data_IF_166838982629
#
_entry.id   IF_166838982629
#
_cell.length_a   1.000
_cell.length_b   1.000
_cell.length_c   1.000
_cell.angle_alpha   90.00
_cell.angle_beta   90.00
_cell.angle_gamma   90.00
#
_symmetry.space_group_name_H-M   'P 1'
#
loop_
_entity.id
_entity.type
_entity.pdbx_description
1 polymer ?
#
# COMPACT_ATOMS: atom_id res chain seq x y z
N UNK A 1 15.45 -6.82 -20.23
CA UNK A 1 14.21 -7.07 -20.43
C UNK A 1 14.48 -9.11 -20.00
N UNK A 2 13.39 -9.83 -19.91
CA UNK A 2 13.21 -11.00 -19.75
C UNK A 2 14.67 -11.61 -19.53
N UNK A 3 15.12 -12.74 -20.82
CA UNK A 3 15.76 -12.68 -20.75
C UNK A 3 17.39 -11.86 -20.80
N UNK A 4 17.50 -10.74 -21.39
CA UNK A 4 18.03 -10.04 -21.69
C UNK A 4 18.32 -9.21 -19.52
N UNK A 5 17.10 -9.54 -19.04
CA UNK A 5 17.00 -9.06 -17.33
C UNK A 5 17.83 -9.95 -16.48
N UNK A 6 17.82 -11.59 -17.03
CA UNK A 6 18.78 -12.27 -16.26
C UNK A 6 20.08 -12.01 -16.88
N UNK A 7 20.36 -11.65 -17.97
CA UNK A 7 21.74 -11.13 -18.36
C UNK A 7 22.37 -10.27 -17.55
N UNK A 8 21.28 -9.12 -17.54
CA UNK A 8 21.86 -7.72 -17.19
C UNK A 8 22.04 -8.26 -15.56
N UNK A 9 21.37 -8.96 -14.62
CA UNK A 9 22.12 -9.00 -13.63
C UNK A 9 23.48 -9.85 -13.65
N UNK A 10 23.15 -11.05 -14.20
CA UNK A 10 24.85 -12.25 -14.06
C UNK A 10 25.42 -11.29 -14.51
N UNK A 11 25.75 -10.67 -15.94
CA UNK A 11 26.92 -9.36 -15.65
C UNK A 11 27.25 -8.49 -15.19
N UNK A 12 26.12 -7.92 -14.48
CA UNK A 12 26.26 -6.59 -13.91
C UNK A 12 26.51 -6.98 -12.25
N UNK A 13 26.20 -7.78 -11.78
CA UNK A 13 26.06 -8.62 -10.88
C UNK A 13 27.96 -8.99 -10.50
N UNK A 14 28.14 -9.52 -11.54
CA UNK A 14 29.24 -10.43 -11.34
C UNK A 14 30.53 -9.54 -11.60
N UNK A 15 30.85 -8.53 -12.19
CA UNK A 15 31.25 -7.69 -12.44
C UNK A 15 31.21 -6.14 -12.00
N UNK A 16 31.68 -6.16 -10.63
CA UNK A 16 31.27 -5.02 -9.75
C UNK A 16 32.04 -3.58 -10.05
N UNK A 17 33.26 -3.63 -10.31
CA UNK A 17 34.29 -2.87 -10.85
C UNK A 17 34.09 -2.44 -12.21
N UNK A 18 32.95 -2.91 -13.25
CA UNK A 18 32.83 -2.08 -13.88
C UNK A 18 31.28 -1.55 -14.34
N UNK A 19 30.11 -2.18 -12.88
CA UNK A 19 29.29 -1.89 -13.45
C UNK A 19 28.47 -1.76 -11.98
N UNK A 20 28.34 -0.31 -11.68
CA UNK A 20 27.87 -0.28 -10.38
C UNK A 20 25.94 0.59 -9.92
N UNK A 21 25.64 0.66 -11.29
CA UNK A 21 23.99 0.51 -11.60
C UNK A 21 23.56 -0.25 -12.58
N UNK A 22 22.61 -1.59 -11.98
CA UNK A 22 22.44 -2.65 -12.79
C UNK A 22 20.69 -2.77 -12.04
N UNK A 23 20.21 -2.91 -13.66
CA UNK A 23 18.71 -3.35 -13.56
C UNK A 23 18.45 -4.34 -14.45
N UNK A 24 17.43 -5.00 -13.63
CA UNK A 24 16.78 -6.21 -13.88
C UNK A 24 14.95 -6.24 -14.31
N UNK A 25 14.39 -6.87 -15.24
CA UNK A 25 13.34 -6.02 -15.53
C UNK A 25 12.45 -7.81 -16.14
N UNK A 26 11.89 -8.21 -15.08
CA UNK A 26 10.93 -9.68 -15.38
C UNK A 26 11.59 -10.72 -15.74
N UNK A 27 13.22 -10.76 -14.77
CA UNK A 27 13.83 -11.51 -15.55
C UNK A 27 14.10 -12.83 -15.60
N UNK A 28 14.75 -13.51 -16.59
CA UNK A 28 14.14 -15.16 -16.90
C UNK A 28 14.39 -16.27 -16.30
N UNK A 29 14.30 -17.53 -16.59
CA UNK A 29 14.85 -18.73 -16.20
C UNK A 29 16.86 -18.66 -16.08
N UNK A 30 17.12 -18.38 -17.22
CA UNK A 30 18.52 -17.48 -17.11
C UNK A 30 19.61 -16.94 -16.10
N UNK A 31 18.64 -16.46 -15.34
CA UNK A 31 19.39 -15.52 -13.72
C UNK A 31 19.74 -17.10 -13.01
N UNK A 32 20.76 -16.26 -12.55
CA UNK A 32 21.51 -17.43 -11.94
C UNK A 32 20.65 -17.26 -10.32
N UNK A 33 21.45 -18.29 -9.54
CA UNK A 33 20.73 -18.57 -8.18
C UNK A 33 21.25 -17.43 -7.70
N UNK A 34 20.68 -17.21 -6.56
CA UNK A 34 21.30 -15.55 -6.09
C UNK A 34 22.58 -15.39 -5.09
N UNK A 35 22.83 -16.88 -4.67
CA UNK A 35 24.40 -17.01 -4.27
C UNK A 35 25.45 -17.21 -5.21
N UNK A 36 25.13 -17.80 -6.30
CA UNK A 36 25.95 -17.67 -8.00
C UNK A 36 26.07 -16.22 -8.20
N UNK A 37 24.86 -15.28 -8.39
CA UNK A 37 24.52 -13.61 -8.96
C UNK A 37 25.64 -12.66 -8.14
N UNK A 38 25.54 -13.22 -6.43
CA UNK A 38 26.22 -12.26 -5.99
C UNK A 38 26.83 -12.79 -4.54
N UNK A 39 28.23 -13.57 -5.23
CA UNK A 39 29.33 -13.96 -4.24
C UNK A 39 29.55 -13.40 -3.69
N UNK A 40 30.12 -12.30 -3.33
CA UNK A 40 30.61 -11.21 -2.64
C UNK A 40 29.90 -9.88 -2.02
N UNK A 41 28.95 -10.34 -1.29
CA UNK A 41 27.74 -9.55 -0.40
C UNK A 41 28.51 -8.23 -0.15
N UNK A 42 29.61 -8.25 0.71
CA UNK A 42 29.92 -6.84 1.19
C UNK A 42 30.67 -5.98 0.30
N UNK A 43 31.25 -6.38 -0.98
CA UNK A 43 31.70 -6.03 -2.27
C UNK A 43 30.45 -5.24 -3.16
N UNK A 44 29.39 -6.29 -2.86
CA UNK A 44 27.86 -5.47 -3.35
C UNK A 44 27.63 -4.26 -2.89
N UNK A 45 27.26 -4.19 -1.16
CA UNK A 45 27.12 -3.14 -0.44
C UNK A 45 28.19 -1.79 -0.64
N UNK A 46 29.41 -2.20 -0.67
CA UNK A 46 30.08 -1.27 -1.52
C UNK A 46 30.24 -0.91 -2.30
N UNK A 47 30.17 -1.08 -3.53
CA UNK A 47 30.42 -1.15 -4.90
C UNK A 47 29.02 -0.64 -5.81
N UNK A 48 28.07 -0.95 -5.37
CA UNK A 48 26.94 -0.61 -6.47
C UNK A 48 25.78 0.36 -5.99
N UNK A 49 25.78 1.22 -6.70
CA UNK A 49 24.89 2.32 -6.62
C UNK A 49 23.10 2.54 -6.61
N UNK A 50 23.19 1.60 -7.34
CA UNK A 50 21.66 0.77 -7.71
C UNK A 50 21.84 -0.41 -7.92
N UNK A 51 21.22 -0.70 -7.63
CA UNK A 51 20.65 -2.41 -7.78
C UNK A 51 18.88 -2.26 -7.92
N UNK A 52 17.87 -2.48 -9.32
CA UNK A 52 16.82 -2.10 -9.43
C UNK A 52 16.31 -3.58 -10.13
N UNK A 53 15.50 -4.45 -9.03
CA UNK A 53 14.84 -5.66 -9.96
C UNK A 53 13.48 -5.19 -10.17
N UNK A 54 13.01 -5.44 -11.08
CA UNK A 54 11.17 -4.62 -11.74
C UNK A 54 10.81 -6.38 -12.22
N UNK A 55 9.38 -6.46 -11.89
CA UNK A 55 8.59 -7.73 -12.41
C UNK A 55 7.21 -6.80 -12.37
N UNK A 56 5.95 -7.76 -13.04
CA UNK A 56 5.12 -7.96 -13.20
C UNK A 56 4.52 -8.73 -11.81
N UNK A 57 3.40 -8.13 -11.19
CA UNK A 57 3.26 -8.88 -10.29
C UNK A 57 2.00 -10.07 -10.83
N UNK A 58 1.49 -10.40 -11.59
CA UNK A 58 1.15 -11.43 -12.24
C UNK A 58 1.74 -11.72 -13.34
N UNK A 59 3.19 -11.73 -13.41
CA UNK A 59 4.29 -11.99 -14.01
C UNK A 59 4.69 -13.31 -14.24
N UNK A 60 4.83 -14.43 -15.04
CA UNK A 60 4.53 -16.09 -14.92
C UNK A 60 6.00 -16.40 -14.55
N UNK A 61 6.94 -15.15 -14.29
CA UNK A 61 8.83 -15.35 -14.40
C UNK A 61 8.84 -14.72 -12.76
N UNK A 62 7.82 -14.30 -11.91
CA UNK A 62 8.12 -13.66 -10.98
C UNK A 62 9.16 -14.58 -9.70
N UNK A 63 9.16 -15.62 -9.86
CA UNK A 63 9.82 -16.45 -8.82
C UNK A 63 11.37 -16.13 -9.28
N UNK A 64 11.91 -15.63 -10.36
CA UNK A 64 13.34 -15.40 -10.69
C UNK A 64 13.75 -14.23 -9.61
N UNK A 65 12.45 -12.90 -9.70
CA UNK A 65 13.02 -11.58 -9.39
C UNK A 65 12.34 -11.74 -7.95
N UNK A 66 11.90 -12.45 -7.55
CA UNK A 66 11.31 -12.53 -6.45
C UNK A 66 12.85 -13.41 -5.00
N UNK A 67 12.66 -14.28 -5.95
CA UNK A 67 14.38 -15.24 -4.98
C UNK A 67 15.97 -14.50 -4.81
N UNK A 68 15.96 -13.67 -5.75
CA UNK A 68 16.86 -12.64 -6.32
C UNK A 68 16.15 -11.00 -5.20
N UNK A 69 15.32 -11.02 -5.22
CA UNK A 69 15.22 -9.70 -3.97
C UNK A 69 15.49 -10.51 -2.08
N UNK A 70 14.48 -11.55 -2.36
CA UNK A 70 14.69 -11.65 -1.12
C UNK A 70 16.09 -12.73 -0.10
N UNK A 71 16.60 -12.51 -1.21
CA UNK A 71 18.15 -13.15 -1.02
C UNK A 71 19.34 -11.76 -0.85
N UNK A 72 19.18 -10.71 -1.35
CA UNK A 72 19.68 -9.44 -1.16
C UNK A 72 18.53 -8.76 0.08
N UNK A 73 17.80 -9.04 0.52
CA UNK A 73 16.98 -8.60 1.45
C UNK A 73 17.68 -8.99 3.12
N UNK A 74 17.75 -10.82 2.67
CA UNK A 74 18.08 -11.45 3.99
C UNK A 74 19.22 -10.99 4.36
N UNK A 75 20.61 -9.97 3.33
CA UNK A 75 21.92 -9.99 3.30
C UNK A 75 22.17 -8.67 3.65
N UNK A 76 21.18 -7.75 3.40
CA UNK A 76 20.91 -6.55 4.04
C UNK A 76 21.93 -5.70 2.54
N UNK A 77 22.06 -6.11 1.41
CA UNK A 77 22.31 -5.47 0.31
C UNK A 77 21.02 -4.69 -0.31
N UNK A 78 21.74 -3.04 -0.64
CA UNK A 78 20.22 -2.42 -0.94
C UNK A 78 19.87 -2.67 -2.50
N UNK A 79 19.14 -2.51 -2.43
CA UNK A 79 18.61 -2.52 -3.40
C UNK A 79 17.23 -1.78 -4.01
N UNK A 80 15.98 -1.94 -5.00
CA UNK A 80 14.66 -1.28 -5.19
C UNK A 80 13.83 -2.80 -6.16
N UNK A 81 12.90 -3.15 -4.82
CA UNK A 81 12.24 -4.12 -5.88
C UNK A 81 10.84 -3.50 -6.03
N UNK A 82 10.57 -3.59 -7.55
CA UNK A 82 9.81 -2.96 -7.75
C UNK A 82 8.63 -3.93 -8.74
N UNK A 83 7.87 -3.46 -7.94
CA UNK A 83 6.44 -4.66 -8.77
C UNK A 83 5.23 -3.74 -9.20
N UNK A 84 4.83 -3.88 -10.49
CA UNK A 84 3.94 -3.57 -11.20
C UNK A 84 2.69 -4.14 -11.41
N UNK A 85 1.80 -3.23 -11.66
CA UNK A 85 0.15 -4.52 -12.09
C UNK A 85 0.18 -4.72 -13.09
N UNK A 86 0.40 -6.39 -13.60
CA UNK A 86 0.56 -6.81 -14.92
C UNK A 86 1.18 -8.02 -15.08
N UNK A 87 0.99 -8.74 -16.07
CA UNK A 87 2.08 -10.02 -16.70
C UNK A 87 3.43 -9.59 -17.21
N UNK A 88 3.98 -10.43 -17.83
CA UNK A 88 5.32 -10.48 -18.90
C UNK A 88 5.07 -9.72 -20.08
N UNK A 89 5.31 -8.44 -19.60
CA UNK A 89 4.51 -7.68 -20.99
C UNK A 89 5.01 -5.94 -20.86
N UNK A 90 4.87 -4.96 -22.02
CA UNK A 90 5.44 -4.21 -22.20
C UNK A 90 5.10 -2.66 -21.85
N UNK A 91 3.83 -2.97 -20.70
CA UNK A 91 2.99 -1.93 -20.09
C UNK A 91 4.16 -2.07 -18.65
N UNK A 92 4.72 -3.21 -18.05
CA UNK A 92 5.18 -3.33 -17.21
C UNK A 92 6.77 -2.92 -17.58
N UNK A 93 6.74 -3.46 -18.45
CA UNK A 93 8.51 -2.99 -18.61
C UNK A 93 9.14 -1.87 -18.68
N UNK A 94 7.98 -0.65 -19.83
CA UNK A 94 8.05 0.27 -19.95
C UNK A 94 8.31 1.62 -18.43
N UNK A 95 7.28 0.57 -17.51
CA UNK A 95 7.22 2.13 -16.29
C UNK A 95 7.76 0.96 -15.42
N UNK A 96 8.99 -0.19 -15.19
CA UNK A 96 10.11 -0.22 -14.83
C UNK A 96 10.86 0.54 -15.22
N UNK A 97 11.30 0.57 -16.45
CA UNK A 97 12.05 1.70 -17.18
C UNK A 97 12.15 2.99 -16.97
N UNK A 98 10.64 3.65 -16.63
CA UNK A 98 10.90 5.01 -16.19
C UNK A 98 11.38 5.21 -15.14
N UNK A 99 10.54 4.10 -14.06
CA UNK A 99 10.91 4.09 -12.95
C UNK A 99 12.38 4.03 -12.63
N UNK A 100 13.14 3.10 -12.62
CA UNK A 100 15.08 3.15 -13.15
C UNK A 100 15.20 4.32 -13.83
N UNK A 101 14.95 5.17 -14.46
CA UNK A 101 15.54 6.42 -15.16
C UNK A 101 15.68 7.42 -14.05
N UNK A 102 14.42 7.19 -13.11
CA UNK A 102 14.57 8.51 -12.16
C UNK A 102 15.53 8.18 -11.02
N UNK A 103 16.85 7.13 -11.00
CA UNK A 103 17.64 6.39 -9.96
C UNK A 103 18.80 6.82 -11.01
N UNK A 104 18.91 6.31 -12.23
CA UNK A 104 19.93 6.18 -12.75
C UNK A 104 21.24 7.76 -12.67
N UNK A 105 21.86 7.72 -11.98
CA UNK A 105 23.42 8.69 -12.26
C UNK A 105 23.47 9.50 -11.13
N UNK A 106 22.23 9.41 -9.85
CA UNK A 106 22.05 10.02 -9.09
C UNK A 106 22.24 9.53 -7.79
N UNK A 107 22.76 10.28 -6.99
CA UNK A 107 23.02 9.55 -5.45
C UNK A 107 21.32 8.94 -4.70
N UNK A 108 21.12 7.56 -4.71
CA UNK A 108 20.46 7.18 -3.88
C UNK A 108 20.62 6.95 -2.60
N UNK A 109 19.49 8.02 -1.63
CA UNK A 109 20.15 7.07 -0.37
C UNK A 109 19.40 6.13 -0.10
N UNK A 110 19.99 5.06 0.67
CA UNK A 110 19.59 4.11 0.99
C UNK A 110 19.17 3.24 2.25
N UNK A 111 18.33 4.45 2.88
CA UNK A 111 18.11 4.61 3.85
C UNK A 111 16.31 4.94 3.54
N UNK A 112 16.05 5.42 2.21
CA UNK A 112 14.66 5.79 1.56
C UNK A 112 14.82 4.98 0.68
N UNK A 113 15.29 3.35 0.50
CA UNK A 113 15.31 2.58 -0.48
C UNK A 113 13.50 1.61 0.04
N UNK A 114 13.53 1.75 1.50
CA UNK A 114 12.36 1.08 2.00
C UNK A 114 11.08 1.76 1.65
N UNK A 115 11.19 2.93 0.82
CA UNK A 115 9.91 3.84 0.50
C UNK A 115 9.70 3.37 -1.14
N UNK A 116 10.51 3.04 -1.86
CA UNK A 116 10.60 2.80 -3.20
C UNK A 116 10.38 1.37 -3.87
N UNK A 117 10.37 0.47 -2.33
CA UNK A 117 9.47 -1.02 -2.71
C UNK A 117 8.12 -1.20 -2.52
N UNK A 118 7.16 0.01 -1.70
CA UNK A 118 6.39 0.33 -1.84
C UNK A 118 5.77 1.49 -2.82
N UNK A 119 5.19 1.04 -3.66
CA UNK A 119 4.20 1.88 -4.67
C UNK A 119 3.18 2.62 -4.24
N UNK A 120 2.71 2.20 -3.21
CA UNK A 120 1.42 2.48 -2.48
C UNK A 120 1.87 3.84 -1.67
N UNK A 121 0.03 4.89 -2.00
CA UNK A 121 0.34 5.75 -0.92
C UNK A 121 -0.62 4.96 0.54
N UNK A 122 -0.08 5.31 1.74
CA UNK A 122 -0.86 5.34 2.95
C UNK A 122 -2.07 5.75 2.63
N UNK A 123 -2.98 5.04 3.31
CA UNK A 123 -4.54 5.11 3.24
C UNK A 123 -4.82 6.55 3.94
N UNK A 124 -5.23 7.60 3.63
CA UNK A 124 -6.06 8.43 4.62
C UNK A 124 -6.97 8.43 6.36
N UNK A 125 -7.11 6.94 6.11
CA UNK A 125 -7.45 6.26 7.43
C UNK A 125 -6.58 5.69 8.56
N UNK A 126 -5.42 5.92 7.96
CA UNK A 126 -4.30 5.30 8.82
C UNK A 126 -3.95 6.32 9.44
N UNK A 127 -3.67 5.82 11.41
CA UNK A 127 -3.13 6.38 12.11
C UNK A 127 -1.82 7.33 12.33
N UNK A 128 -1.55 7.87 13.26
CA UNK A 128 -0.53 8.50 12.68
C UNK A 128 0.81 8.01 12.90
N UNK A 129 1.61 7.84 11.70
CA UNK A 129 3.19 7.27 11.35
C UNK A 129 2.54 5.76 10.98
N UNK A 130 1.47 5.32 11.07
CA UNK A 130 1.07 4.19 10.57
C UNK A 130 1.80 3.95 9.02
N UNK A 131 2.43 3.34 8.22
CA UNK A 131 2.57 3.02 6.64
C UNK A 131 1.25 2.29 5.93
N UNK A 132 0.97 1.48 6.87
CA UNK A 132 -0.04 0.33 6.51
C UNK A 132 -1.47 0.56 6.91
N UNK A 133 -2.64 0.31 6.00
CA UNK A 133 -2.62 -0.09 4.54
C UNK A 133 -2.14 0.60 3.67
N UNK A 134 -2.11 0.54 2.38
CA UNK A 134 -1.36 1.32 1.78
C UNK A 134 -2.33 1.29 0.22
N UNK A 135 -2.44 1.95 -0.23
CA UNK A 135 -3.39 2.32 -1.54
C UNK A 135 -2.31 2.11 -3.16
N UNK A 136 -2.38 1.07 -4.15
CA UNK A 136 -1.88 0.99 -5.19
C UNK A 136 -2.31 2.19 -6.15
N UNK A 137 -1.53 2.28 -7.10
CA UNK A 137 -1.68 3.41 -8.47
C UNK A 137 -3.55 2.98 -8.93
N UNK A 138 -3.13 1.57 -9.30
CA UNK A 138 -4.38 0.73 -9.71
C UNK A 138 -5.42 0.08 -8.64
N UNK A 139 -5.64 0.84 -7.68
CA UNK A 139 -6.21 1.04 -6.45
C UNK A 139 -6.57 -0.27 -5.83
N UNK A 140 -5.50 -1.56 -6.03
CA UNK A 140 -5.16 -2.55 -4.99
C UNK A 140 -4.76 -1.88 -3.52
N UNK A 141 -4.65 -2.72 -2.57
CA UNK A 141 -4.29 -2.14 -1.46
C UNK A 141 -3.84 -3.13 -0.59
N UNK A 142 -2.36 -2.86 -0.25
CA UNK A 142 -1.36 -3.68 0.55
C UNK A 142 -1.98 -3.21 2.16
N UNK A 143 -2.12 -4.63 3.23
CA UNK A 143 -2.37 -4.59 4.06
C UNK A 143 -1.05 -5.62 4.81
N UNK A 144 -0.39 -4.86 5.46
CA UNK A 144 0.70 -5.26 6.13
C UNK A 144 0.33 -5.69 8.02
N UNK A 145 0.42 -6.43 8.79
CA UNK A 145 -0.04 -6.63 10.05
C UNK A 145 1.13 -7.47 10.73
N UNK A 146 1.17 -7.39 11.99
CA UNK A 146 2.37 -7.87 12.94
C UNK A 146 1.36 -8.67 13.77
N UNK A 147 1.73 -9.96 13.39
CA UNK A 147 0.94 -10.71 14.31
C UNK A 147 2.03 -11.97 14.38
N UNK A 148 2.92 -11.97 15.39
CA UNK A 148 4.18 -13.45 15.02
C UNK A 148 3.70 -14.89 15.38
N UNK A 149 2.81 -14.75 16.59
CA UNK A 149 2.66 -15.55 17.09
C UNK A 149 0.98 -16.45 16.93
N UNK A 150 0.47 -16.14 15.93
CA UNK A 150 -0.76 -16.18 14.91
C UNK A 150 -0.25 -17.34 13.95
N UNK A 151 -1.70 -18.17 13.99
CA UNK A 151 -1.55 -19.17 13.15
C UNK A 151 -2.28 -18.61 11.70
N UNK A 152 -3.48 -18.00 11.17
CA UNK A 152 -3.70 -17.54 10.13
C UNK A 152 -4.48 -16.02 10.44
N UNK A 153 -3.85 -15.30 9.38
CA UNK A 153 -4.39 -14.03 9.52
C UNK A 153 -5.07 -13.56 8.03
N UNK A 154 -6.36 -12.85 7.78
CA UNK A 154 -6.71 -12.50 7.21
C UNK A 154 -7.19 -11.26 6.76
N UNK A 155 -7.43 -10.68 5.76
CA UNK A 155 -8.88 -9.23 5.77
C UNK A 155 -9.66 -9.87 5.09
N UNK A 156 -10.80 -9.37 5.99
CA UNK A 156 -12.49 -8.86 5.12
C UNK A 156 -12.57 -7.35 5.02
N UNK A 157 -12.22 -7.51 3.60
CA UNK A 157 -12.93 -5.90 2.94
C UNK A 157 -14.01 -6.40 2.12
N UNK A 158 -15.01 -6.61 2.66
CA UNK A 158 -16.20 -7.27 1.97
C UNK A 158 -16.09 -8.85 1.04
N UNK A 159 -14.96 -9.14 0.98
CA UNK A 159 -14.27 -9.99 0.51
C UNK A 159 -13.20 -10.84 1.26
N UNK A 160 -12.60 -11.91 1.81
CA UNK A 160 -11.66 -12.29 2.48
C UNK A 160 -10.48 -12.66 2.14
N UNK A 161 -9.93 -11.86 2.27
CA UNK A 161 -8.19 -11.89 1.91
C UNK A 161 -7.40 -13.02 2.67
N UNK A 162 -6.38 -13.92 2.29
CA UNK A 162 -5.97 -14.95 3.45
C UNK A 162 -4.13 -14.16 2.91
N UNK A 163 -4.03 -13.56 4.50
CA UNK A 163 -2.45 -12.97 4.20
C UNK A 163 -1.22 -14.27 4.21
N UNK A 164 -0.27 -13.33 3.71
CA UNK A 164 1.01 -14.38 3.90
C UNK A 164 1.93 -14.13 4.83
N UNK A 165 2.35 -14.94 6.30
CA UNK A 165 3.02 -14.57 7.11
C UNK A 165 5.13 -14.85 6.08
N UNK A 166 5.66 -13.36 6.78
CA UNK A 166 6.49 -13.43 6.69
C UNK A 166 7.87 -13.98 7.53
N UNK A 167 9.25 -13.84 7.24
CA UNK A 167 9.99 -14.44 8.44
C UNK A 167 10.05 -13.25 9.32
N UNK A 168 9.84 -12.30 9.26
CA UNK A 168 9.92 -10.95 10.51
C UNK A 168 8.68 -11.16 11.11
N UNK A 169 7.71 -12.28 11.14
CA UNK A 169 6.54 -12.46 11.80
C UNK A 169 5.21 -11.30 11.12
N UNK A 170 5.57 -10.56 10.04
CA UNK A 170 3.95 -9.68 9.25
C UNK A 170 3.66 -10.46 8.50
N UNK A 171 2.16 -10.35 8.53
CA UNK A 171 1.31 -11.19 7.49
C UNK A 171 1.13 -9.75 6.54
N UNK A 172 1.45 -10.20 4.91
CA UNK A 172 1.11 -9.16 3.85
C UNK A 172 -0.23 -9.86 3.45
N UNK A 173 -0.65 -9.20 2.50
CA UNK A 173 -1.67 -9.39 1.30
C UNK A 173 -1.65 -7.76 0.24
N UNK A 174 -1.60 -8.36 -1.03
CA UNK A 174 -2.21 -7.15 -1.67
C UNK A 174 -3.29 -7.73 -2.62
N UNK A 175 -4.93 -6.55 -2.44
CA UNK A 175 -6.01 -7.23 -2.77
C UNK A 175 -6.32 -7.32 -4.09
N UNK A 176 -7.21 -7.29 -4.91
CA UNK A 176 -7.55 -6.87 -5.93
C UNK A 176 -7.98 -5.49 -6.16
N UNK A 177 -8.21 -5.34 -6.76
CA UNK A 177 -8.95 -3.98 -7.42
C UNK A 177 -9.96 -3.60 -6.80
N UNK A 178 -10.03 -2.18 -5.73
CA UNK A 178 -10.93 -2.67 -4.97
C UNK A 178 -11.61 -1.16 -5.48
N UNK A 179 -13.00 -0.64 -5.97
CA UNK A 179 -13.92 -0.04 -6.03
C UNK A 179 -13.86 1.61 -5.54
N UNK A 180 -13.59 2.55 -5.80
CA UNK A 180 -13.52 3.91 -5.52
C UNK A 180 -14.16 3.93 -4.46
N UNK A 181 -14.37 4.79 -3.33
CA UNK A 181 -15.09 5.78 -2.24
C UNK A 181 -14.80 4.69 -0.66
N UNK A 182 -15.31 4.97 0.16
CA UNK A 182 -15.00 4.20 1.71
C UNK A 182 -15.52 2.67 2.14
N UNK A 183 -14.39 2.31 2.34
CA UNK A 183 -14.89 0.52 2.48
C UNK A 183 -14.63 0.41 4.49
N UNK A 184 -15.30 -0.55 4.75
CA UNK A 184 -14.78 -0.82 6.05
C UNK A 184 -14.18 -2.37 5.90
N UNK A 185 -13.30 -2.24 6.94
CA UNK A 185 -12.66 -3.78 6.52
C UNK A 185 -12.02 -4.18 8.05
N UNK A 186 -12.10 -5.52 8.36
CA UNK A 186 -11.60 -6.12 9.40
C UNK A 186 -10.28 -7.07 9.25
N UNK A 187 -9.44 -6.89 10.49
CA UNK A 187 -8.45 -8.06 10.64
C UNK A 187 -9.22 -9.00 11.03
N UNK A 188 -9.20 -10.68 10.73
CA UNK A 188 -9.86 -12.12 11.33
C UNK A 188 -7.78 -12.58 11.46
N UNK A 189 -8.07 -12.66 12.82
CA UNK A 189 -6.68 -13.07 13.10
C UNK A 189 -7.16 -14.38 14.22
N UNK A 190 -6.90 -15.54 13.95
CA UNK A 190 -6.97 -16.84 14.18
C UNK A 190 -8.75 -17.04 14.63
N UNK A 191 -9.63 -16.43 13.55
CA UNK A 191 -11.18 -16.85 13.46
C UNK A 191 -11.58 -15.72 14.19
N UNK A 192 -10.74 -14.73 14.82
CA UNK A 192 -11.42 -13.53 15.44
C UNK A 192 -11.07 -12.03 14.34
N UNK A 193 -12.45 -11.80 14.44
CA UNK A 193 -12.51 -10.22 13.49
C UNK A 193 -12.02 -9.32 14.79
N UNK A 194 -10.94 -8.18 14.57
CA UNK A 194 -10.88 -7.27 15.39
C UNK A 194 -10.49 -5.76 14.12
N UNK A 195 -10.28 -4.90 14.80
CA UNK A 195 -9.47 -3.80 14.21
C UNK A 195 -8.21 -3.72 13.92
N UNK A 196 -8.32 -3.02 12.80
CA UNK A 196 -6.45 -2.99 12.72
C UNK A 196 -6.01 -1.58 13.47
N UNK A 197 -4.89 -2.10 14.27
CA UNK A 197 -4.80 -1.05 15.06
C UNK A 197 -3.90 0.23 14.25
N UNK A 198 -3.78 0.38 13.19
CA UNK A 198 -2.96 0.90 12.29
C UNK A 198 -4.04 2.04 11.53
N UNK A 199 -5.67 1.71 11.82
CA UNK A 199 -6.39 2.17 11.35
C UNK A 199 -6.86 3.23 12.24
N UNK A 200 -7.95 3.86 11.78
CA UNK A 200 -8.70 4.93 12.49
C UNK A 200 -10.35 4.15 12.67
N UNK A 201 -10.85 4.09 13.80
CA UNK A 201 -11.83 3.30 13.78
C UNK A 201 -13.17 4.00 13.67
N UNK A 202 -14.03 3.09 12.75
CA UNK A 202 -15.18 3.67 12.07
C UNK A 202 -16.43 2.41 13.06
N UNK A 203 -17.75 3.58 13.65
CA UNK A 203 -18.91 2.43 13.85
C UNK A 203 -19.61 2.19 12.56
N UNK A 204 -20.01 1.48 12.08
CA UNK A 204 -20.87 0.94 11.13
C UNK A 204 -21.03 -0.36 10.86
N UNK A 205 -22.35 -1.17 10.37
CA UNK A 205 -23.04 -2.48 10.58
C UNK A 205 -23.13 -3.15 11.81
N UNK A 206 -23.40 -1.64 13.12
CA UNK A 206 -23.81 -2.37 13.71
C UNK A 206 -22.76 -2.93 14.72
N UNK A 207 -20.87 -2.37 14.49
CA UNK A 207 -19.89 -2.79 15.60
C UNK A 207 -19.17 -1.84 14.96
N UNK A 208 -17.65 -2.07 15.88
CA UNK A 208 -16.66 -0.92 14.97
C UNK A 208 -15.69 -1.65 14.11
N UNK A 209 -15.42 -0.90 13.50
CA UNK A 209 -14.42 -1.86 12.08
C UNK A 209 -13.55 -0.42 11.78
N UNK A 210 -12.64 -0.80 11.41
CA UNK A 210 -11.20 0.25 10.22
C UNK A 210 -12.17 0.46 8.94
N UNK A 211 -11.66 1.18 8.65
CA UNK A 211 -11.88 1.89 7.26
C UNK A 211 -10.74 2.36 5.99
N UNK A 212 -11.33 1.96 5.14
CA UNK A 212 -9.79 2.50 3.96
C UNK A 212 -10.95 3.30 2.74
N UNK A 213 -10.40 4.61 2.87
CA UNK A 213 -10.96 5.23 1.48
C UNK A 213 -9.93 5.23 0.40
N UNK A 214 -10.43 4.84 -0.94
CA UNK A 214 -9.85 4.81 -2.12
C UNK A 214 -10.45 5.71 -3.00
N UNK A 215 -9.38 6.25 -3.22
CA UNK A 215 -9.54 7.92 -3.50
C UNK A 215 -9.78 8.16 -5.44
N UNK A 216 -10.70 9.21 -5.50
CA UNK A 216 -11.13 9.74 -6.62
C UNK A 216 -9.79 10.14 -7.47
N UNK A 217 -9.33 10.29 -8.79
CA UNK A 217 -7.88 10.73 -8.84
C UNK A 217 -8.37 12.46 -8.64
N UNK A 218 -9.16 13.19 -8.79
CA UNK A 218 -9.32 14.44 -8.42
C UNK A 218 -9.45 15.06 -7.49
N UNK A 219 -9.48 14.26 -6.53
CA UNK A 219 -9.40 14.89 -4.91
C UNK A 219 -11.44 14.90 -4.82
N UNK A 220 -11.93 14.39 -5.75
CA UNK A 220 -13.22 14.15 -5.55
C UNK A 220 -14.10 15.67 -5.08
N UNK A 221 -15.33 15.59 -5.16
CA UNK A 221 -16.09 17.03 -4.46
C UNK A 221 -16.33 17.30 -3.45
N UNK A 222 -16.01 15.62 -2.51
CA UNK A 222 -16.10 15.79 -0.98
C UNK A 222 -14.32 16.22 -0.38
N UNK A 223 -13.38 16.43 -1.28
CA UNK A 223 -12.13 16.80 -0.28
C UNK A 223 -12.28 18.00 0.38
N UNK A 224 -11.86 18.38 1.45
CA UNK A 224 -11.24 19.18 1.85
C UNK A 224 -10.62 20.34 1.34
N UNK A 225 -11.37 21.19 1.27
CA UNK A 225 -10.60 22.84 0.06
C UNK A 225 -10.48 23.73 1.37
N UNK A 226 -9.70 25.09 0.95
CA UNK A 226 -9.59 25.93 1.65
C UNK A 226 -10.81 27.11 1.16
N UNK A 227 -11.99 26.41 2.07
CA UNK A 227 -13.38 27.61 1.55
C UNK A 227 -13.99 27.48 3.11
N UNK A 228 -14.62 28.65 3.31
CA UNK A 228 -15.96 28.73 4.80
C UNK A 228 -15.94 27.45 4.92
N UNK A 229 -15.96 26.80 6.08
CA UNK A 229 -16.64 25.39 6.42
C UNK A 229 -17.70 25.75 7.15
N UNK A 230 -18.95 24.92 7.32
CA UNK A 230 -19.84 25.05 8.69
C UNK A 230 -19.30 24.14 9.61
N UNK A 231 -20.28 24.56 10.84
CA UNK A 231 -20.14 23.54 11.93
C UNK A 231 -21.06 22.11 12.12
N UNK A 232 -20.74 21.33 12.19
CA UNK A 232 -21.13 19.96 12.79
C UNK A 232 -21.55 20.19 14.81
N UNK A 233 -23.02 19.72 14.33
CA UNK A 233 -23.04 20.37 16.21
C UNK A 233 -23.76 18.70 16.46
N UNK A 234 -24.11 18.67 17.44
CA UNK A 234 -24.09 17.61 18.61
C UNK A 234 -25.45 17.35 19.34
N UNK A 235 -26.97 17.10 18.97
CA UNK A 235 -27.66 17.68 19.79
C UNK A 235 -28.33 16.31 20.14
N UNK A 236 -28.83 16.54 21.64
CA UNK A 236 -28.90 15.21 22.24
C UNK A 236 -30.89 15.44 22.63
N UNK A 237 -31.90 14.79 22.73
CA UNK A 237 -33.30 14.91 22.42
C UNK A 237 -33.84 14.10 22.98
N UNK A 238 -35.06 14.36 23.79
CA UNK A 238 -35.50 13.64 23.87
C UNK A 238 -37.10 12.85 22.89
N UNK A 239 -37.25 11.92 22.38
CA UNK A 239 -37.86 11.51 21.32
C UNK A 239 -39.02 10.71 21.65
N UNK A 240 -40.45 11.57 21.32
CA UNK A 240 -41.50 11.03 22.65
C UNK A 240 -42.30 9.60 21.54
N UNK A 241 -41.76 9.59 20.24
CA UNK A 241 -42.03 8.72 19.06
C UNK A 241 -41.19 7.36 20.05
N UNK A 242 -40.29 6.76 20.48
CA UNK A 242 -39.58 6.11 20.59
C UNK A 242 -39.36 5.92 22.11
N UNK A 243 -39.50 6.88 22.73
CA UNK A 243 -39.76 7.14 24.33
C UNK A 243 -38.24 7.14 25.18
N UNK A 244 -37.08 7.45 24.07
CA UNK A 244 -36.03 7.42 24.55
C UNK A 244 -35.27 8.74 24.20
N UNK A 245 -34.17 8.78 24.86
CA UNK A 245 -33.09 10.00 24.38
C UNK A 245 -32.47 9.17 23.23
N UNK A 246 -31.97 10.73 22.47
CA UNK A 246 -31.81 10.41 21.18
C UNK A 246 -30.39 11.44 20.65
N UNK A 247 -29.86 11.02 19.77
CA UNK A 247 -28.77 12.05 19.55
C UNK A 247 -28.64 12.35 18.14
N UNK A 248 -28.18 13.25 17.46
CA UNK A 248 -28.11 13.58 15.86
C UNK A 248 -27.35 14.55 15.52
N UNK A 249 -26.07 14.40 14.59
CA UNK A 249 -25.74 15.78 14.22
C UNK A 249 -26.26 16.14 13.37
N UNK A 250 -26.28 17.87 13.38
CA UNK A 250 -26.55 18.74 12.69
C UNK A 250 -25.29 19.32 11.63
N UNK A 251 -25.41 19.27 10.86
CA UNK A 251 -24.64 20.40 10.04
C UNK A 251 -25.33 21.99 10.01
N UNK A 252 -24.79 22.92 9.99
CA UNK A 252 -24.79 24.28 10.04
C UNK A 252 -23.90 24.78 9.28
N UNK A 253 -24.47 25.42 8.09
CA UNK A 253 -23.63 26.24 6.75
C UNK A 253 -22.67 27.19 7.55
N UNK A 254 -21.61 27.52 6.69
CA UNK A 254 -20.67 28.99 7.70
C UNK A 254 -21.93 30.03 7.39
N UNK A 255 -21.36 30.79 8.30
CA UNK A 255 -22.16 31.69 9.30
C UNK A 255 -23.58 31.91 9.78
N UNK A 256 -23.82 30.61 9.80
CA UNK A 256 -25.42 30.33 10.70
C UNK A 256 -25.83 31.10 11.66
N UNK A 257 -25.19 31.68 12.47
CA UNK A 257 -25.32 31.92 13.44
C UNK A 257 -25.26 33.67 13.80
N UNK A 258 -24.81 33.87 12.73
CA UNK A 258 -25.06 35.42 12.26
C UNK A 258 -25.72 35.77 11.35
N UNK A 259 -26.79 34.78 10.76
CA UNK A 259 -27.42 34.86 9.15
C UNK A 259 -29.38 34.32 10.70
N UNK A 260 -29.91 35.33 10.10
CA UNK A 260 -31.52 35.57 9.75
C UNK A 260 -31.98 34.52 8.97
N UNK A 261 -31.17 33.81 7.94
CA UNK A 261 -31.41 33.18 6.53
C UNK A 261 -32.46 31.86 6.94
N UNK A 262 -33.88 31.48 6.49
CA UNK A 262 -33.84 30.00 6.38
C UNK A 262 -33.23 29.26 5.48
N UNK A 263 -32.55 28.19 5.79
CA UNK A 263 -32.11 26.92 5.13
C UNK A 263 -32.85 26.28 4.67
N UNK A 264 -32.66 25.32 3.91
CA UNK A 264 -33.59 24.17 3.54
C UNK A 264 -33.12 22.94 4.41
N UNK A 265 -33.74 21.59 4.61
CA UNK A 265 -33.35 21.25 5.63
C UNK A 265 -33.35 19.88 5.05
N UNK A 266 -32.00 19.16 4.78
CA UNK A 266 -31.51 17.33 4.20
C UNK A 266 -32.07 16.79 5.59
N UNK A 267 -32.41 15.83 5.36
CA UNK A 267 -32.54 14.13 6.81
C UNK A 267 -31.94 13.28 6.24
N UNK A 268 -30.46 13.03 6.69
CA UNK A 268 -30.03 12.06 6.28
C UNK A 268 -29.66 10.97 7.39
N UNK A 269 -30.59 9.91 6.86
CA UNK A 269 -30.94 8.56 7.50
C UNK A 269 -29.32 7.83 7.36
N UNK A 270 -28.49 6.99 8.75
CA UNK A 270 -27.73 5.93 8.42
C UNK A 270 -28.53 5.07 8.15
N UNK A 271 -27.66 3.63 6.86
CA UNK A 271 -28.16 2.50 7.58
C UNK A 271 -28.00 1.65 8.40
#
# INVERSE_FOLDING_TARGET
LSMGGGQSLNFGLGNLDKFSWVGGFSSAPNTKVPQELVPDIEAAKKKLKLLFISCGDADGLIGFSKRTHDYLYQNDVPHIYYLEAGGHDFKVWKNGLYMFSQFLFKPVDTASLEQYTVLGTPASSNVRNAKYPQILPDNRVIFKVKAPDAHKVQVDLGKKYDMVKDTSGFWNVTTEVVSRGFHYYSLIIDGVAVVDPASETFYGMGRQASGIEIPYKEGGFYALKDVPHGDIRIKKYFSKATNSWREMYLYTPPGYDKSSEKYPVLYLLHG
#
